data_IF_221499334847
#
_entry.id   IF_221499334847
#
_cell.length_a   1.000
_cell.length_b   1.000
_cell.length_c   1.000
_cell.angle_alpha   90.00
_cell.angle_beta   90.00
_cell.angle_gamma   90.00
#
_symmetry.space_group_name_H-M   'P 1'
#
loop_
_entity.id
_entity.type
_entity.pdbx_description
1 polymer ?
#
# COMPACT_ATOMS: atom_id res chain seq x y z
N UNK A 1 10.49 50.77 -18.49
CA UNK A 1 10.18 49.35 -18.44
C UNK A 1 8.57 49.45 -18.37
N UNK A 2 7.59 48.71 -18.92
CA UNK A 2 6.48 49.38 -18.42
C UNK A 2 5.96 48.64 -17.25
N UNK A 3 4.68 48.79 -16.15
CA UNK A 3 4.10 48.13 -15.46
C UNK A 3 4.12 46.59 -15.28
N UNK A 4 3.74 46.27 -16.67
CA UNK A 4 3.12 45.35 -16.91
C UNK A 4 4.98 44.39 -17.29
N UNK A 5 5.65 44.45 -17.73
CA UNK A 5 7.21 44.37 -17.71
C UNK A 5 7.51 44.24 -16.33
N UNK A 6 7.66 44.84 -15.43
CA UNK A 6 7.82 44.54 -13.89
C UNK A 6 7.11 43.31 -13.28
N UNK A 7 6.16 43.05 -13.39
CA UNK A 7 5.29 42.02 -12.89
C UNK A 7 5.17 41.17 -13.79
N UNK A 8 5.63 41.06 -14.89
CA UNK A 8 6.25 39.68 -15.17
C UNK A 8 7.58 38.97 -14.63
N UNK A 9 8.29 40.27 -14.75
CA UNK A 9 9.75 39.36 -14.31
C UNK A 9 9.77 39.15 -12.88
N UNK A 10 8.82 39.98 -11.78
CA UNK A 10 8.65 39.41 -10.83
C UNK A 10 7.97 37.95 -10.24
N UNK A 11 7.06 37.48 -11.22
CA UNK A 11 6.72 36.34 -10.77
C UNK A 11 7.12 35.46 -11.47
N UNK A 12 8.14 35.50 -12.46
CA UNK A 12 9.12 34.21 -12.90
C UNK A 12 10.03 34.04 -12.19
N UNK A 13 10.39 35.03 -10.93
CA UNK A 13 11.61 34.81 -10.47
C UNK A 13 11.26 34.28 -9.04
N UNK A 14 9.93 34.67 -8.67
CA UNK A 14 9.39 33.73 -7.55
C UNK A 14 9.70 32.72 -7.98
N UNK A 15 8.55 31.73 -9.06
CA UNK A 15 8.40 30.61 -9.55
C UNK A 15 9.59 29.70 -9.87
N UNK A 16 10.75 30.75 -10.10
CA UNK A 16 11.82 29.70 -10.43
C UNK A 16 12.62 29.68 -8.96
N UNK A 17 12.48 30.78 -8.09
CA UNK A 17 12.75 30.52 -6.28
C UNK A 17 11.75 29.18 -5.87
N UNK A 18 10.89 29.43 -5.60
CA UNK A 18 9.70 28.05 -5.49
C UNK A 18 10.15 26.90 -6.35
N UNK A 19 10.80 27.00 -7.35
CA UNK A 19 11.10 25.51 -7.81
C UNK A 19 12.10 24.43 -7.63
N UNK A 20 13.72 26.11 -7.10
CA UNK A 20 14.58 25.82 -6.67
C UNK A 20 14.38 25.75 -4.97
N UNK A 21 13.54 25.59 -4.64
CA UNK A 21 13.47 25.64 -3.10
C UNK A 21 12.65 23.90 -2.91
N UNK A 22 12.09 23.92 -3.66
CA UNK A 22 11.12 22.39 -3.93
C UNK A 22 12.24 21.82 -4.70
N UNK A 23 13.17 21.52 -5.40
CA UNK A 23 14.02 20.78 -5.86
C UNK A 23 15.05 20.59 -4.24
N UNK A 24 15.90 21.60 -3.77
CA UNK A 24 16.13 21.61 -2.65
C UNK A 24 15.59 20.66 -1.24
N UNK A 25 14.42 21.21 -1.21
CA UNK A 25 13.47 20.50 0.26
C UNK A 25 12.77 19.32 -0.01
N UNK A 26 12.84 18.60 -1.37
CA UNK A 26 12.56 17.38 -2.08
C UNK A 26 13.17 16.38 -0.99
N UNK A 27 13.03 15.34 -0.18
CA UNK A 27 13.82 14.22 0.93
C UNK A 27 13.72 12.92 -0.73
N UNK A 28 13.59 13.17 -1.98
CA UNK A 28 13.39 12.25 -2.89
C UNK A 28 14.58 12.24 -3.91
N UNK A 29 15.36 13.03 -3.39
CA UNK A 29 16.62 12.54 -4.20
C UNK A 29 17.49 11.39 -4.09
N UNK A 30 17.16 10.56 -4.95
CA UNK A 30 17.98 9.69 -5.22
C UNK A 30 18.61 8.19 -4.20
N UNK A 31 17.29 7.40 -3.90
CA UNK A 31 17.86 5.75 -3.53
C UNK A 31 18.59 5.05 -4.23
N UNK A 32 20.03 4.99 -3.78
CA UNK A 32 20.79 4.25 -4.28
C UNK A 32 20.24 2.84 -4.03
N UNK A 33 19.79 1.90 -4.96
CA UNK A 33 19.34 0.22 -4.82
C UNK A 33 20.54 -0.49 -3.97
N UNK A 34 20.60 0.20 -2.62
CA UNK A 34 21.55 -1.10 -1.42
C UNK A 34 20.83 -2.11 -1.40
N UNK A 35 21.31 -3.17 -1.81
CA UNK A 35 20.40 -4.28 -1.32
C UNK A 35 20.93 -4.12 0.18
N UNK A 36 19.97 -4.56 1.26
CA UNK A 36 20.00 -4.52 2.73
C UNK A 36 19.85 -5.63 2.61
N UNK A 37 20.49 -6.50 3.66
CA UNK A 37 20.47 -7.80 3.43
C UNK A 37 18.84 -8.02 4.11
N UNK A 38 18.58 -9.61 4.21
CA UNK A 38 17.32 -9.95 4.25
C UNK A 38 16.92 -10.65 5.71
N UNK A 39 17.83 -10.22 6.86
CA UNK A 39 17.65 -9.71 8.09
C UNK A 39 17.39 -8.45 8.84
N UNK A 40 16.74 -8.02 8.05
CA UNK A 40 15.91 -6.71 9.39
C UNK A 40 14.94 -7.22 10.62
N UNK A 41 15.78 -7.28 11.51
CA UNK A 41 14.62 -8.11 12.82
C UNK A 41 15.51 -8.69 13.80
N UNK A 42 15.73 -7.15 15.14
CA UNK A 42 16.69 -7.71 16.18
C UNK A 42 15.44 -8.79 16.82
N UNK A 43 14.46 -9.63 16.19
CA UNK A 43 13.62 -9.93 17.14
C UNK A 43 13.47 -11.72 16.61
N UNK A 44 14.43 -12.07 15.87
CA UNK A 44 14.27 -13.88 15.18
C UNK A 44 13.14 -13.99 14.00
N UNK A 45 12.88 -13.04 12.93
CA UNK A 45 11.62 -12.86 12.03
C UNK A 45 12.63 -12.81 10.70
N UNK A 46 12.54 -13.51 10.03
CA UNK A 46 12.85 -13.15 8.26
C UNK A 46 11.92 -12.96 7.61
N UNK A 47 12.51 -11.90 6.84
CA UNK A 47 11.79 -10.90 5.86
C UNK A 47 11.80 -12.19 4.40
N UNK A 48 10.24 -12.74 3.67
CA UNK A 48 10.82 -13.03 2.47
C UNK A 48 10.57 -12.44 1.14
N UNK A 49 11.54 -12.75 0.24
CA UNK A 49 11.50 -11.96 -1.09
C UNK A 49 10.22 -11.62 -1.55
N UNK A 50 9.21 -12.51 -1.31
CA UNK A 50 7.66 -12.39 -1.40
C UNK A 50 6.65 -11.55 -1.03
N UNK A 51 7.43 -10.94 0.17
CA UNK A 51 6.41 -10.44 1.47
C UNK A 51 6.21 -9.24 0.26
N UNK A 52 4.75 -8.71 1.05
CA UNK A 52 4.32 -7.79 0.53
C UNK A 52 4.38 -6.42 1.86
N UNK A 53 5.08 -5.22 1.07
CA UNK A 53 5.58 -4.59 2.26
C UNK A 53 5.25 -2.79 1.89
N UNK A 54 4.81 -1.86 3.41
CA UNK A 54 5.04 -0.74 2.97
C UNK A 54 5.77 0.10 4.16
N UNK A 55 6.23 1.17 3.38
CA UNK A 55 7.03 2.00 4.16
C UNK A 55 8.20 1.82 4.28
N UNK A 56 9.70 2.82 5.02
CA UNK A 56 11.17 2.32 5.09
C UNK A 56 11.42 1.35 5.78
N UNK A 57 12.36 0.50 4.42
CA UNK A 57 12.92 -0.80 5.35
C UNK A 57 13.64 -0.25 6.56
N UNK A 58 14.37 0.77 6.50
CA UNK A 58 15.05 1.39 7.63
C UNK A 58 14.53 2.13 8.69
N UNK A 59 13.03 1.68 8.99
CA UNK A 59 12.24 2.37 9.94
C UNK A 59 12.63 1.53 11.02
N UNK A 60 12.88 2.22 12.54
CA UNK A 60 13.16 1.51 13.41
C UNK A 60 12.62 0.27 14.04
N UNK A 61 11.17 0.17 13.70
CA UNK A 61 10.11 -1.10 14.06
C UNK A 61 9.70 -1.19 12.41
N UNK A 62 9.55 -2.57 12.99
CA UNK A 62 9.20 -3.45 12.08
C UNK A 62 7.45 -4.43 12.75
N UNK A 63 6.75 -4.60 11.95
CA UNK A 63 5.14 -4.93 12.13
C UNK A 63 4.92 -5.92 10.60
N UNK A 64 4.37 -6.95 11.14
CA UNK A 64 3.98 -8.04 10.61
C UNK A 64 2.97 -7.95 10.95
N UNK A 65 1.38 -7.91 10.09
CA UNK A 65 0.20 -8.19 10.23
C UNK A 65 0.48 -10.12 9.43
N UNK A 66 -0.77 -10.26 10.00
CA UNK A 66 -1.42 -11.74 9.26
C UNK A 66 -2.91 -11.43 9.28
N UNK A 67 -3.62 -11.70 8.45
CA UNK A 67 -4.95 -11.24 8.12
C UNK A 67 -5.00 -12.32 7.23
N UNK A 68 -6.73 -12.37 7.33
CA UNK A 68 -7.52 -13.37 5.96
C UNK A 68 -8.64 -12.18 5.42
N UNK A 69 -8.49 -12.50 4.10
CA UNK A 69 -9.49 -11.80 3.60
C UNK A 69 -10.68 -11.74 4.03
N UNK A 70 -11.28 -12.96 3.59
CA UNK A 70 -12.70 -12.95 4.64
C UNK A 70 -12.72 -12.87 5.80
N UNK A 71 -11.84 -12.45 6.40
CA UNK A 71 -11.88 -12.15 8.48
C UNK A 71 -13.08 -10.81 8.49
N UNK A 72 -13.93 -10.81 9.11
CA UNK A 72 -14.72 -9.40 9.49
C UNK A 72 -13.99 -8.61 10.17
N UNK A 73 -13.05 -8.68 10.95
CA UNK A 73 -12.60 -7.95 12.05
C UNK A 73 -11.00 -7.21 11.64
N UNK A 74 -10.44 -8.49 10.30
CA UNK A 74 -9.19 -7.73 9.88
C UNK A 74 -10.22 -6.65 8.86
N UNK A 75 -11.26 -6.58 7.83
CA UNK A 75 -11.65 -6.21 7.30
C UNK A 75 -12.07 -4.33 7.91
N UNK A 76 -12.80 -4.96 9.76
CA UNK A 76 -12.69 -3.71 10.28
C UNK A 76 -11.46 -2.72 10.65
N UNK A 77 -10.17 -3.67 11.31
CA UNK A 77 -9.17 -3.01 11.28
C UNK A 77 -8.81 -2.13 10.56
N UNK A 78 -8.78 -2.68 9.13
CA UNK A 78 -8.56 -2.10 7.82
C UNK A 78 -9.48 -0.54 7.15
N UNK A 79 -10.29 -1.25 7.54
CA UNK A 79 -11.45 0.38 6.98
C UNK A 79 -11.36 1.65 8.29
N UNK A 80 -11.29 1.40 9.32
CA UNK A 80 -11.12 1.97 10.80
C UNK A 80 -9.39 2.33 11.42
N UNK A 81 -8.73 1.36 11.16
CA UNK A 81 -7.41 2.11 11.85
C UNK A 81 -6.07 2.22 11.43
N UNK A 82 -6.41 1.23 10.07
CA UNK A 82 -5.23 0.88 9.56
C UNK A 82 -5.12 2.61 8.59
N UNK A 83 -5.70 3.45 8.46
CA UNK A 83 -5.15 4.72 7.49
C UNK A 83 -4.74 5.21 8.96
N UNK A 84 -4.93 5.51 10.24
CA UNK A 84 -4.34 6.18 11.03
C UNK A 84 -3.13 5.13 10.81
N UNK A 85 -3.09 4.38 11.43
CA UNK A 85 -1.50 3.69 11.37
C UNK A 85 -0.31 4.10 10.07
N UNK A 86 -1.65 3.69 8.98
CA UNK A 86 -0.20 4.28 7.89
C UNK A 86 -0.17 5.81 7.56
N UNK A 87 -0.59 6.57 7.68
CA UNK A 87 -0.57 7.92 7.85
C UNK A 87 0.72 8.65 8.99
N UNK A 88 0.27 7.55 10.49
CA UNK A 88 1.14 8.60 11.22
C UNK A 88 2.67 7.66 11.45
N UNK A 89 2.52 6.86 10.98
CA UNK A 89 3.57 5.61 11.06
C UNK A 89 4.46 5.14 10.41
N UNK A 90 3.69 4.55 9.17
CA UNK A 90 4.06 3.85 8.07
C UNK A 90 4.85 5.28 6.86
N UNK A 91 3.96 5.99 6.73
CA UNK A 91 4.39 6.97 5.66
C UNK A 91 5.38 7.52 6.31
N UNK A 92 5.52 7.99 7.80
CA UNK A 92 6.70 9.00 8.23
C UNK A 92 8.32 7.99 8.61
N UNK A 93 7.99 6.45 8.19
CA UNK A 93 9.10 6.15 8.52
C UNK A 93 9.31 5.54 9.53
N UNK A 94 8.29 5.51 10.45
CA UNK A 94 8.23 4.83 11.79
C UNK A 94 8.47 3.57 12.02
N UNK A 95 7.32 2.97 11.17
CA UNK A 95 7.01 1.70 10.96
C UNK A 95 6.93 1.02 9.65
N UNK A 96 8.13 0.22 9.27
CA UNK A 96 7.76 -0.69 8.30
C UNK A 96 7.00 -1.96 8.52
N UNK A 97 5.93 -2.01 7.95
CA UNK A 97 4.78 -2.94 7.39
C UNK A 97 5.32 -4.12 6.37
N UNK A 98 4.91 -4.98 7.01
CA UNK A 98 4.50 -6.50 6.43
C UNK A 98 3.33 -6.65 6.36
N UNK A 99 2.49 -7.31 5.65
CA UNK A 99 1.40 -7.96 5.06
C UNK A 99 1.82 -9.40 4.87
N UNK A 100 0.74 -10.53 5.45
CA UNK A 100 1.01 -12.09 4.59
C UNK A 100 -0.84 -12.47 4.48
N UNK A 101 -1.07 -12.77 4.00
CA UNK A 101 -2.30 -13.60 4.39
C UNK A 101 -1.91 -14.75 5.20
N UNK A 102 -3.21 -15.26 5.94
CA UNK A 102 -3.23 -16.03 6.75
C UNK A 102 -4.62 -16.40 6.28
N UNK A 103 -4.63 -17.85 5.47
CA UNK A 103 -5.72 -18.27 5.35
C UNK A 103 -6.75 -18.99 5.92
N UNK A 104 -7.77 -18.55 6.21
CA UNK A 104 -8.92 -19.30 7.12
C UNK A 104 -9.84 -20.25 6.17
N UNK A 105 -9.97 -19.65 4.86
CA UNK A 105 -11.16 -20.00 4.21
C UNK A 105 -10.16 -20.60 2.43
N UNK A 106 -10.57 -21.45 1.74
CA UNK A 106 -10.18 -21.74 0.57
C UNK A 106 -10.73 -20.54 -0.62
N UNK A 107 -11.32 -19.22 0.01
CA UNK A 107 -11.73 -18.27 -0.92
C UNK A 107 -10.34 -17.58 -0.84
N UNK A 108 -9.76 -17.88 0.20
CA UNK A 108 -8.95 -16.49 0.84
C UNK A 108 -7.52 -16.60 0.04
N UNK A 109 -7.50 -18.23 0.01
CA UNK A 109 -5.99 -18.60 -1.06
C UNK A 109 -6.37 -17.96 -2.29
N UNK A 110 -7.93 -18.38 -3.16
CA UNK A 110 -8.11 -17.74 -4.39
C UNK A 110 -7.98 -16.55 -4.50
N UNK A 111 -8.05 -15.37 -3.38
CA UNK A 111 -8.14 -13.98 -3.39
C UNK A 111 -6.34 -13.63 -3.06
N UNK A 112 -5.74 -14.49 -2.54
CA UNK A 112 -4.25 -14.19 -2.45
C UNK A 112 -3.53 -14.31 -3.71
N UNK A 113 -4.11 -15.43 -4.54
CA UNK A 113 -3.26 -15.87 -5.85
C UNK A 113 -3.77 -14.70 -6.81
N UNK A 114 -4.97 -14.24 -6.69
CA UNK A 114 -5.76 -12.99 -7.44
C UNK A 114 -4.73 -11.84 -7.18
N UNK A 115 -4.54 -11.65 -5.95
CA UNK A 115 -4.14 -10.33 -5.32
C UNK A 115 -2.08 -10.29 -5.78
N UNK A 116 -1.42 -11.80 -6.04
CA UNK A 116 -0.13 -11.48 -6.81
C UNK A 116 -0.67 -11.79 -8.53
N UNK A 117 -1.43 -12.15 -9.04
CA UNK A 117 -1.28 -11.73 -10.54
C UNK A 117 -1.25 -10.00 -10.47
N UNK A 118 -1.85 -9.17 -9.90
CA UNK A 118 -1.48 -7.90 -10.17
C UNK A 118 -0.08 -7.32 -10.16
N UNK A 119 0.21 -6.26 -10.72
CA UNK A 119 1.50 -5.27 -10.82
C UNK A 119 1.55 -5.58 -9.26
N UNK A 120 3.03 -5.33 -9.02
CA UNK A 120 2.93 -5.81 -7.20
C UNK A 120 2.44 -3.97 -6.92
N UNK A 121 2.93 -2.93 -6.96
CA UNK A 121 2.26 -1.77 -6.53
C UNK A 121 0.75 -1.69 -6.36
N UNK A 122 -0.04 -3.07 -6.99
CA UNK A 122 -1.47 -2.83 -6.93
C UNK A 122 -1.98 -4.08 -5.10
N UNK A 123 -1.28 -4.52 -4.99
CA UNK A 123 -1.36 -5.88 -4.10
C UNK A 123 -2.10 -5.17 -3.13
N UNK A 124 -1.84 -4.04 -2.12
CA UNK A 124 -2.39 -3.34 -1.84
C UNK A 124 -3.80 -3.24 -1.41
N UNK A 125 -4.02 -2.17 -2.96
CA UNK A 125 -5.23 -1.91 -3.13
C UNK A 125 -6.38 -2.89 -3.54
N UNK A 126 -5.87 -3.95 -3.99
CA UNK A 126 -6.42 -4.78 -4.16
C UNK A 126 -6.99 -5.79 -2.95
N UNK A 127 -6.40 -5.98 -1.59
CA UNK A 127 -6.32 -6.44 -0.77
C UNK A 127 -7.80 -5.72 0.05
N UNK A 128 -7.35 -3.71 -0.04
CA UNK A 128 -8.55 -3.31 0.57
C UNK A 128 -9.58 -3.35 0.03
N UNK A 129 -9.58 -3.19 -1.33
CA UNK A 129 -10.93 -3.83 -2.15
C UNK A 129 -11.31 -4.87 -1.91
N UNK A 130 -10.90 -6.40 -1.63
CA UNK A 130 -11.16 -7.13 -1.07
C UNK A 130 -12.01 -7.16 0.41
N UNK A 131 -11.36 -6.65 1.48
CA UNK A 131 -11.73 -6.25 2.62
C UNK A 131 -13.15 -5.19 3.01
N UNK A 132 -13.21 -4.34 2.02
CA UNK A 132 -13.88 -3.29 1.54
C UNK A 132 -15.33 -4.26 1.60
N UNK A 133 -15.31 -4.94 0.77
CA UNK A 133 -16.20 -5.99 -0.37
C UNK A 133 -16.80 -7.41 -0.26
N UNK A 134 -16.53 -7.94 1.43
CA UNK A 134 -16.36 -8.94 1.84
C UNK A 134 -17.94 -9.45 1.40
N UNK A 135 -18.55 -7.94 1.63
CA UNK A 135 -20.55 -9.07 1.60
C UNK A 135 -20.46 -9.02 0.21
N UNK A 136 -19.74 -8.98 -0.87
CA UNK A 136 -19.90 -9.27 -2.32
C UNK A 136 -19.46 -10.36 -2.91
N UNK A 137 -18.52 -11.15 -1.87
CA UNK A 137 -17.71 -12.27 -2.57
C UNK A 137 -17.19 -13.36 -1.73
N UNK A 138 -17.20 -12.75 -0.20
CA UNK A 138 -16.97 -13.88 0.56
C UNK A 138 -18.30 -14.41 0.96
N UNK A 139 -18.10 -15.76 1.57
CA UNK A 139 -19.05 -16.88 1.86
C UNK A 139 -19.81 -16.95 3.23
N UNK A 140 -18.84 -16.30 4.12
CA UNK A 140 -18.87 -15.93 5.42
C UNK A 140 -20.51 -14.65 5.88
N UNK A 141 -20.32 -13.98 4.24
CA UNK A 141 -21.80 -13.22 4.43
C UNK A 141 -22.54 -13.70 3.49
N UNK A 142 -22.98 -14.61 3.40
CA UNK A 142 -24.06 -15.21 3.00
C UNK A 142 -23.78 -15.55 1.56
N UNK A 143 -22.58 -15.16 0.55
CA UNK A 143 -22.53 -15.26 -0.93
C UNK A 143 -22.09 -16.41 -0.97
N UNK A 144 -23.30 -16.94 -2.19
CA UNK A 144 -23.80 -18.20 -3.00
C UNK A 144 -22.50 -18.48 -3.84
N UNK A 145 -22.35 -17.62 -4.70
CA UNK A 145 -21.09 -17.43 -5.61
C UNK A 145 -20.04 -17.14 -5.27
N UNK A 146 -19.69 -17.44 -4.76
CA UNK A 146 -18.15 -17.28 -4.01
C UNK A 146 -16.62 -16.84 -5.42
N UNK A 147 -16.90 -17.22 -6.58
CA UNK A 147 -16.39 -17.74 -7.65
C UNK A 147 -16.58 -16.56 -8.07
N UNK A 148 -17.90 -15.85 -8.96
CA UNK A 148 -18.61 -15.04 -9.59
C UNK A 148 -17.95 -13.43 -8.90
N UNK A 149 -18.39 -13.47 -7.19
CA UNK A 149 -17.83 -12.95 -6.48
C UNK A 149 -16.44 -12.26 -6.90
N UNK A 150 -15.50 -13.00 -6.77
CA UNK A 150 -14.34 -12.76 -7.04
C UNK A 150 -13.64 -12.52 -8.11
N UNK A 151 -14.45 -12.85 -9.35
CA UNK A 151 -13.85 -12.49 -10.78
C UNK A 151 -14.82 -11.04 -10.96
N UNK A 152 -15.48 -10.72 -10.15
CA UNK A 152 -16.22 -9.35 -9.88
C UNK A 152 -15.08 -8.57 -9.24
N UNK A 153 -14.28 -8.61 -8.19
CA UNK A 153 -13.26 -8.13 -7.18
C UNK A 153 -11.79 -8.01 -8.62
N UNK A 154 -11.94 -8.83 -9.17
CA UNK A 154 -10.77 -8.89 -10.17
C UNK A 154 -10.86 -8.18 -11.61
N UNK A 155 -12.29 -8.02 -12.03
CA UNK A 155 -12.12 -6.62 -13.08
C UNK A 155 -12.30 -5.76 -12.36
N UNK A 156 -12.73 -5.31 -11.52
CA UNK A 156 -13.03 -4.14 -10.97
C UNK A 156 -11.48 -3.77 -10.90
N UNK A 157 -10.47 -4.14 -10.76
CA UNK A 157 -9.08 -3.91 -10.12
C UNK A 157 -8.25 -4.25 -11.84
N UNK A 158 -8.84 -4.42 -12.82
CA UNK A 158 -8.58 -4.72 -14.11
C UNK A 158 -8.14 -6.01 -14.60
N UNK A 159 -8.42 -6.81 -14.01
CA UNK A 159 -8.16 -8.24 -14.52
C UNK A 159 -8.85 -8.54 -15.65
N UNK A 160 -8.45 -9.08 -17.04
CA UNK A 160 -9.22 -9.54 -18.11
C UNK A 160 -9.44 -10.77 -18.26
N UNK A 161 -10.82 -11.27 -18.13
CA UNK A 161 -10.45 -12.84 -17.89
C UNK A 161 -9.93 -13.65 -19.05
#
# INVERSE_FOLDING_TARGET
>A
MSRNQTIIIAVAAAIILVAAVLYYVNPFGGSTADAIPDTVGSAGFTLNSDDHTLGSRKAPITMIEYAAPTCPHCARFDMTVFPFLKSNYIDTGKVFYVFRVFPLHPSDVAAEAMARCLPADNYFQFIDLLFRNQAQWDWENGVQDVHGGLVKMGRLAGMNP
#
